data_IF_206561053722
#
_entry.id   IF_206561053722
#
_cell.length_a   1.000
_cell.length_b   1.000
_cell.length_c   1.000
_cell.angle_alpha   90.00
_cell.angle_beta   90.00
_cell.angle_gamma   90.00
#
_symmetry.space_group_name_H-M   'P 1'
#
loop_
_entity.id
_entity.type
_entity.pdbx_description
1 polymer ?
#
# COMPACT_ATOMS: atom_id res chain seq x y z
N UNK A 1 4.93 -1.51 11.66
CA UNK A 1 5.90 -2.94 11.76
C UNK A 1 7.22 -3.01 10.64
N UNK A 2 8.37 -3.65 10.92
CA UNK A 2 8.97 -4.01 9.85
C UNK A 2 8.99 -4.63 8.90
N UNK A 3 9.07 -4.70 7.60
CA UNK A 3 9.15 -5.56 6.59
C UNK A 3 10.66 -6.21 6.03
N UNK A 4 11.78 -5.04 6.19
CA UNK A 4 13.23 -5.16 5.92
C UNK A 4 13.68 -4.67 7.03
N UNK A 5 14.72 -5.18 7.78
CA UNK A 5 15.85 -4.08 8.20
C UNK A 5 17.29 -4.17 7.26
N UNK A 6 17.78 -3.17 7.48
CA UNK A 6 19.04 -2.83 6.53
C UNK A 6 19.89 -1.94 7.34
N UNK A 7 21.29 -1.89 7.50
CA UNK A 7 22.50 -1.23 7.59
C UNK A 7 21.84 0.53 7.77
N UNK A 8 21.34 0.87 6.53
CA UNK A 8 20.84 2.11 6.14
C UNK A 8 19.50 2.40 5.96
N UNK A 9 18.74 1.67 5.90
CA UNK A 9 17.41 1.68 6.03
C UNK A 9 16.11 0.74 6.66
N UNK A 10 15.30 1.09 7.13
CA UNK A 10 14.23 -0.20 7.20
C UNK A 10 12.94 0.00 6.47
N UNK A 11 12.59 -0.59 5.94
CA UNK A 11 10.92 -0.67 5.05
C UNK A 11 10.01 -1.09 6.38
N UNK A 12 8.97 0.12 6.12
CA UNK A 12 8.01 0.19 7.26
C UNK A 12 6.64 -0.14 6.95
N UNK A 13 5.74 -0.84 7.25
CA UNK A 13 4.17 -1.06 7.08
C UNK A 13 3.37 -0.51 7.78
N UNK A 14 2.34 0.45 7.85
CA UNK A 14 1.28 0.12 9.07
C UNK A 14 0.80 -1.06 9.86
N UNK A 15 1.21 -1.30 10.99
CA UNK A 15 -0.01 -2.30 11.80
C UNK A 15 -0.90 -2.77 11.31
N UNK A 16 -2.10 -1.44 11.51
CA UNK A 16 -3.32 -1.18 11.06
C UNK A 16 -3.52 -0.96 9.79
N UNK A 17 -4.84 -1.22 9.13
CA UNK A 17 -5.74 -0.34 7.87
C UNK A 17 -5.68 1.08 8.41
N UNK A 18 -5.45 1.78 8.22
CA UNK A 18 -5.72 3.12 8.29
C UNK A 18 -7.00 3.76 7.77
N UNK A 19 -7.15 3.68 6.45
CA UNK A 19 -8.72 4.87 6.63
C UNK A 19 -9.12 4.16 4.98
N UNK A 20 -10.34 4.36 4.52
CA UNK A 20 -10.93 3.69 3.57
C UNK A 20 -10.97 4.65 2.41
N UNK A 21 -10.48 4.25 0.81
CA UNK A 21 -9.72 5.09 -0.03
C UNK A 21 -10.22 3.98 -1.49
N UNK A 22 -10.86 5.78 -2.08
CA UNK A 22 -10.82 4.76 -3.50
C UNK A 22 -9.16 4.77 -3.91
N UNK A 23 -8.95 3.44 -4.80
CA UNK A 23 -7.38 3.18 -5.61
C UNK A 23 -7.35 4.75 -6.43
N UNK A 24 -8.39 4.77 -7.18
CA UNK A 24 -8.78 5.96 -8.24
C UNK A 24 -10.26 6.73 -8.51
N UNK A 25 -10.18 8.10 -8.35
CA UNK A 25 -11.09 8.72 -8.38
C UNK A 25 -12.71 8.22 -9.03
N UNK A 26 -12.54 7.38 -10.34
CA UNK A 26 -13.35 6.86 -11.42
C UNK A 26 -12.96 5.62 -11.88
N UNK A 27 -13.93 4.58 -12.27
CA UNK A 27 -13.42 3.35 -12.62
C UNK A 27 -13.49 3.61 -14.26
N UNK A 28 -12.05 3.66 -14.41
CA UNK A 28 -10.98 3.85 -16.00
C UNK A 28 -9.66 3.61 -15.90
N UNK A 29 -8.76 2.58 -16.75
CA UNK A 29 -7.82 2.44 -16.89
C UNK A 29 -6.80 3.18 -16.32
N UNK A 30 -6.28 2.66 -14.89
CA UNK A 30 -5.58 3.22 -14.36
C UNK A 30 -4.49 2.09 -14.06
N UNK A 31 -3.01 2.76 -13.25
CA UNK A 31 -1.92 1.99 -13.01
C UNK A 31 -1.49 2.82 -11.71
N UNK A 32 -0.07 2.03 -11.03
CA UNK A 32 -0.04 2.94 -9.74
C UNK A 32 0.52 4.30 -9.92
N UNK A 33 1.47 4.46 -11.00
CA UNK A 33 2.13 5.44 -11.98
C UNK A 33 0.88 7.11 -11.59
N UNK A 34 -0.27 6.28 -12.02
CA UNK A 34 -1.49 7.61 -12.52
C UNK A 34 -2.75 7.50 -11.39
N UNK A 35 -2.12 6.78 -10.20
CA UNK A 35 -3.40 6.79 -9.34
C UNK A 35 -3.77 7.79 -8.45
N UNK A 36 -4.95 8.03 -8.50
CA UNK A 36 -5.36 9.13 -7.71
C UNK A 36 -4.72 8.96 -5.76
N UNK A 37 -4.92 7.37 -5.41
CA UNK A 37 -4.47 7.36 -4.39
C UNK A 37 -2.52 7.01 -3.99
N UNK A 38 -1.97 6.99 -5.13
CA UNK A 38 -0.52 7.44 -4.88
C UNK A 38 -0.26 8.56 -5.02
N UNK A 39 -1.24 9.70 -5.64
CA UNK A 39 -0.91 10.95 -5.86
C UNK A 39 -1.43 11.57 -4.24
N UNK A 40 -2.44 11.27 -3.04
CA UNK A 40 -2.64 11.38 -2.34
C UNK A 40 -1.83 10.88 -1.50
N UNK A 41 -1.14 9.94 -1.48
CA UNK A 41 0.04 9.22 -0.35
C UNK A 41 1.11 10.00 -0.20
N UNK A 42 1.37 10.73 -1.25
CA UNK A 42 3.01 11.28 -1.27
C UNK A 42 2.50 13.08 -1.46
N UNK A 43 1.62 13.10 -0.61
CA UNK A 43 1.34 14.21 -1.15
C UNK A 43 0.25 14.99 0.47
N UNK A 44 -0.83 14.84 0.29
CA UNK A 44 -1.83 15.12 1.60
C UNK A 44 -1.45 14.01 3.00
N UNK A 45 -1.36 12.99 2.61
CA UNK A 45 -1.17 11.54 3.32
C UNK A 45 0.26 11.88 4.20
N UNK A 46 1.19 12.51 3.62
CA UNK A 46 2.79 12.48 3.86
C UNK A 46 2.83 13.98 4.56
N UNK A 47 2.11 15.32 4.50
CA UNK A 47 1.83 16.17 5.51
C UNK A 47 0.92 16.10 6.50
N UNK A 48 0.16 15.24 6.39
CA UNK A 48 -0.72 15.01 7.61
C UNK A 48 -0.50 14.33 8.62
N UNK A 49 0.25 13.14 8.02
CA UNK A 49 1.05 11.88 9.13
C UNK A 49 2.63 12.02 9.52
N UNK A 50 3.10 12.80 9.52
CA UNK A 50 4.26 13.33 9.11
C UNK A 50 4.89 14.26 9.36
N UNK A 51 5.58 14.94 10.57
CA UNK A 51 6.09 16.22 10.81
C UNK A 51 7.32 16.82 10.10
N UNK A 52 7.83 17.44 9.64
CA UNK A 52 8.44 18.14 8.29
C UNK A 52 10.13 17.08 8.82
N UNK A 53 10.30 16.81 10.64
CA UNK A 53 11.60 16.23 10.54
C UNK A 53 11.77 14.70 10.26
N UNK A 54 10.30 14.39 10.91
CA UNK A 54 10.12 12.73 10.35
C UNK A 54 9.57 12.64 8.73
N UNK A 55 9.29 13.31 8.00
CA UNK A 55 9.80 13.54 6.33
C UNK A 55 10.77 13.59 5.79
N UNK A 56 11.63 13.81 6.58
CA UNK A 56 13.18 13.94 6.04
C UNK A 56 13.83 12.81 6.04
N UNK A 57 13.47 12.15 7.24
CA UNK A 57 13.86 10.69 7.50
C UNK A 57 13.66 9.22 6.82
N UNK A 58 11.79 9.98 5.88
CA UNK A 58 11.49 9.24 4.82
C UNK A 58 12.28 9.42 3.75
N UNK A 59 12.68 7.97 3.30
CA UNK A 59 13.50 8.13 2.27
C UNK A 59 12.77 8.32 0.50
N UNK A 60 12.88 8.51 -0.29
CA UNK A 60 12.63 8.50 -1.61
C UNK A 60 13.13 7.16 -1.93
N UNK A 61 11.90 6.39 -2.70
CA UNK A 61 12.15 4.78 -2.84
C UNK A 61 11.71 4.65 -4.63
N UNK A 62 13.04 3.72 -5.08
CA UNK A 62 12.16 3.78 -6.35
C UNK A 62 10.87 1.82 -5.96
N UNK A 63 10.05 2.32 -6.78
CA UNK A 63 9.12 1.49 -6.49
C UNK A 63 8.89 0.73 -8.30
N UNK A 64 9.06 -0.22 -8.18
CA UNK A 64 9.23 -1.21 -9.46
C UNK A 64 7.74 -2.11 -9.70
N UNK A 65 6.75 -1.18 -10.86
CA UNK A 65 5.88 -1.53 -11.46
C UNK A 65 5.79 -2.84 -12.42
N UNK A 66 7.14 -2.81 -12.78
CA UNK A 66 7.31 -3.70 -14.53
C UNK A 66 6.22 -4.92 -14.25
N UNK A 67 6.35 -5.69 -13.36
CA UNK A 67 5.57 -6.67 -13.14
C UNK A 67 4.39 -7.18 -13.60
N UNK A 68 3.81 -5.90 -13.40
CA UNK A 68 2.36 -5.45 -13.33
C UNK A 68 1.47 -6.82 -12.59
N UNK A 69 0.68 -7.37 -13.59
CA UNK A 69 -0.24 -8.36 -12.28
C UNK A 69 0.39 -9.89 -13.52
N UNK A 70 1.26 -11.00 -13.55
CA UNK A 70 1.46 -11.55 -14.27
C UNK A 70 0.46 -13.23 -14.38
N UNK A 71 -0.76 -12.91 -13.51
CA UNK A 71 -1.47 -14.03 -13.63
C UNK A 71 -2.70 -13.59 -14.35
N UNK A 72 -2.64 -12.37 -14.84
CA UNK A 72 -4.24 -11.67 -15.25
C UNK A 72 -3.18 -10.94 -17.25
N UNK A 73 -2.05 -10.64 -16.93
CA UNK A 73 -1.20 -10.04 -17.86
C UNK A 73 -1.48 -8.78 -18.00
N UNK A 74 -1.76 -8.01 -16.87
CA UNK A 74 -2.50 -6.57 -16.67
C UNK A 74 -0.86 -5.64 -16.41
N UNK A 75 -0.77 -4.58 -17.19
CA UNK A 75 0.30 -3.64 -17.36
C UNK A 75 0.51 -2.92 -16.05
N UNK A 76 1.54 -2.70 -15.46
CA UNK A 76 1.68 -2.20 -14.18
C UNK A 76 1.82 -0.95 -14.36
N UNK A 77 2.48 -0.58 -14.99
CA UNK A 77 2.76 1.10 -16.14
C UNK A 77 4.46 1.23 -15.59
N UNK A 78 5.26 2.48 -15.05
CA UNK A 78 6.17 2.45 -15.30
C UNK A 78 6.65 2.60 -13.68
N UNK A 79 7.98 2.60 -13.29
CA UNK A 79 8.49 2.74 -12.33
C UNK A 79 7.78 3.97 -11.61
N UNK A 80 7.86 4.00 -10.20
CA UNK A 80 8.06 5.52 -9.36
C UNK A 80 8.73 5.87 -8.44
N UNK A 81 9.17 7.01 -8.25
CA UNK A 81 9.60 7.36 -6.92
C UNK A 81 8.90 7.72 -5.88
N UNK A 82 8.42 7.23 -4.96
CA UNK A 82 7.48 7.18 -3.75
C UNK A 82 8.13 7.62 -2.90
N UNK A 83 7.96 8.09 -1.57
CA UNK A 83 8.22 8.62 -0.32
C UNK A 83 7.14 7.42 0.79
N UNK A 84 5.89 7.49 0.02
CA UNK A 84 5.01 6.48 0.60
C UNK A 84 4.06 6.12 -0.48
N UNK A 85 4.09 4.41 -0.34
CA UNK A 85 3.47 3.60 -1.58
C UNK A 85 2.96 2.70 -0.65
N UNK A 86 2.29 1.57 -1.34
CA UNK A 86 1.80 0.34 -1.05
C UNK A 86 2.41 -1.20 -1.77
N UNK A 87 2.59 -1.99 -0.80
CA UNK A 87 3.26 -3.43 -1.55
C UNK A 87 2.46 -3.88 -2.82
N UNK A 88 3.20 -4.31 -3.57
CA UNK A 88 2.77 -4.80 -5.23
C UNK A 88 2.33 -5.87 -4.23
N UNK A 89 1.19 -6.74 -5.04
CA UNK A 89 0.89 -8.21 -5.11
C UNK A 89 1.73 -9.03 -4.77
N UNK A 90 2.90 -9.18 -5.05
CA UNK A 90 4.28 -10.33 -5.23
C UNK A 90 5.05 -10.01 -3.46
N UNK A 91 5.34 -8.61 -3.71
CA UNK A 91 5.75 -8.07 -2.01
C UNK A 91 4.62 -8.69 -0.90
N UNK A 92 3.71 -8.58 -1.36
CA UNK A 92 2.49 -9.37 -0.06
C UNK A 92 2.48 -10.79 0.33
N UNK A 93 3.14 -11.19 -1.08
CA UNK A 93 2.84 -13.05 -0.78
C UNK A 93 4.69 -13.36 -0.70
N UNK A 94 5.30 -12.36 -0.36
CA UNK A 94 6.62 -12.44 -0.15
C UNK A 94 6.84 -12.22 1.58
N UNK A 95 6.44 -10.80 2.02
CA UNK A 95 6.74 -10.71 3.17
C UNK A 95 5.29 -11.10 3.80
N UNK A 96 3.95 -11.44 3.63
CA UNK A 96 2.55 -12.12 4.01
C UNK A 96 2.55 -13.70 3.62
N UNK A 97 3.61 -15.05 3.33
CA UNK A 97 3.07 -16.11 2.91
C UNK A 97 1.82 -16.92 3.00
N UNK A 98 1.21 -17.05 4.06
CA UNK A 98 0.16 -17.34 4.54
C UNK A 98 -1.12 -16.50 4.77
N UNK A 99 -2.42 -16.43 4.06
CA UNK A 99 -3.41 -15.99 4.28
C UNK A 99 -3.96 -15.35 6.29
N UNK A 100 -3.30 -15.88 6.73
CA UNK A 100 -3.57 -15.64 8.01
C UNK A 100 -2.50 -14.39 8.72
N UNK A 101 -1.45 -14.28 7.68
CA UNK A 101 -0.08 -13.24 7.92
C UNK A 101 -0.66 -12.19 7.10
N UNK A 102 -1.95 -12.54 6.58
CA UNK A 102 -2.03 -10.73 5.57
C UNK A 102 -3.50 -10.14 6.23
N UNK A 103 -4.12 -10.64 7.17
CA UNK A 103 -5.08 -9.98 7.96
C UNK A 103 -4.43 -9.15 8.37
N UNK A 104 -5.41 -8.01 8.74
CA UNK A 104 -5.14 -6.62 8.98
C UNK A 104 -6.42 -5.83 9.80
N UNK A 105 -5.91 -5.48 11.06
CA UNK A 105 -7.47 -4.75 11.87
C UNK A 105 -7.59 -4.02 11.21
N UNK A 106 -8.78 -3.34 11.79
CA UNK A 106 -9.01 -1.76 11.03
C UNK A 106 -8.44 -0.78 12.53
N UNK A 107 -8.66 0.12 11.67
CA UNK A 107 -8.57 0.93 12.64
C UNK A 107 -10.26 1.80 12.46
N UNK A 108 -10.66 2.78 13.89
CA UNK A 108 -11.79 3.19 13.86
C UNK A 108 -12.05 3.93 12.35
N UNK A 109 -10.80 4.46 11.52
CA UNK A 109 -11.56 4.96 10.17
C UNK A 109 -12.62 4.54 9.44
N UNK A 110 -11.39 2.97 9.71
CA UNK A 110 -11.81 2.01 8.50
C UNK A 110 -12.42 0.96 8.98
N UNK A 111 -13.43 0.81 9.48
CA UNK A 111 -14.42 -0.19 9.89
C UNK A 111 -15.46 -0.63 9.10
N UNK A 112 -15.68 0.61 8.14
CA UNK A 112 -16.34 -0.05 7.06
C UNK A 112 -16.05 -1.05 5.96
N UNK A 113 -14.41 -1.07 5.87
CA UNK A 113 -13.96 -1.89 5.20
C UNK A 113 -13.25 -3.72 5.52
N UNK A 114 -13.92 -3.49 6.99
CA UNK A 114 -14.10 -4.86 7.51
C UNK A 114 -15.08 -5.55 7.54
N UNK A 115 -14.63 -7.16 8.02
CA UNK A 115 -15.78 -8.38 8.11
C UNK A 115 -14.51 -9.04 8.63
N UNK A 116 -15.73 -9.09 9.73
CA UNK A 116 -15.00 -10.32 10.90
C UNK A 116 -14.18 -9.86 11.62
N UNK A 117 -13.92 -8.51 11.66
CA UNK A 117 -12.74 -7.87 12.20
C UNK A 117 -11.54 -7.38 11.38
N UNK A 118 -11.88 -8.09 10.27
CA UNK A 118 -10.13 -7.63 9.43
C UNK A 118 -10.83 -6.53 8.08
N UNK A 119 -10.31 -6.03 8.01
CA UNK A 119 -9.76 -5.58 7.03
C UNK A 119 -9.87 -5.62 4.96
N UNK A 120 -10.31 -4.97 4.62
CA UNK A 120 -9.79 -4.98 2.83
C UNK A 120 -8.87 -4.20 2.67
N UNK A 121 -7.92 -4.74 2.18
CA UNK A 121 -6.56 -3.77 2.08
C UNK A 121 -6.26 -3.33 0.48
N UNK A 122 -5.88 -2.17 -0.23
CA UNK A 122 -5.41 -2.35 -1.05
C UNK A 122 -3.69 -3.05 -1.37
N UNK A 123 -3.40 -3.54 -2.51
CA UNK A 123 -1.88 -3.52 -2.90
C UNK A 123 -1.70 -2.56 -4.08
N UNK A 124 -0.59 -2.35 -4.36
CA UNK A 124 -0.69 -1.30 -5.88
C UNK A 124 -0.62 -1.79 -6.78
N UNK A 125 -0.36 -3.64 -7.56
CA UNK A 125 -0.66 -3.85 -8.51
C UNK A 125 -2.14 -4.04 -9.24
N UNK A 126 -2.23 -3.70 -10.36
CA UNK A 126 -2.93 -3.63 -11.20
C UNK A 126 -4.42 -5.02 -11.23
N UNK A 127 -5.17 -4.84 -11.13
CA UNK A 127 -6.44 -6.72 -10.96
C UNK A 127 -6.29 -7.13 -12.62
N UNK A 128 -7.44 -7.88 -12.49
CA UNK A 128 -7.35 -8.79 -13.93
C UNK A 128 -8.41 -7.77 -15.01
N UNK A 129 -8.58 -6.62 -15.11
CA UNK A 129 -8.54 -5.64 -15.64
C UNK A 129 -7.66 -4.55 -16.01
N UNK A 130 -7.93 -3.45 -16.54
CA UNK A 130 -6.76 -2.07 -16.82
C UNK A 130 -7.84 -1.05 -15.34
N UNK A 131 -9.05 -1.38 -15.42
CA UNK A 131 -10.01 -0.71 -14.51
C UNK A 131 -9.80 -1.20 -12.87
N UNK A 132 -9.45 -2.32 -13.09
CA UNK A 132 -9.10 -2.95 -11.67
C UNK A 132 -8.00 -3.07 -10.73
N UNK A 133 -7.59 -3.21 -9.64
CA UNK A 133 -6.78 -2.96 -8.84
C UNK A 133 -6.68 -4.50 -8.01
N UNK A 134 -5.69 -4.91 -7.46
CA UNK A 134 -5.42 -6.37 -6.68
C UNK A 134 -6.09 -5.53 -4.80
N UNK A 135 -6.36 -6.33 -4.47
CA UNK A 135 -6.50 -5.81 -2.90
C UNK A 135 -6.50 -7.18 -1.84
N UNK A 136 -6.08 -6.85 -0.94
CA UNK A 136 -6.32 -8.62 0.48
C UNK A 136 -7.91 -7.65 0.75
N UNK A 137 -8.79 -8.78 0.78
CA UNK A 137 -9.93 -9.36 1.64
C UNK A 137 -9.33 -9.53 3.29
N UNK A 138 -10.59 -9.76 3.56
CA UNK A 138 -10.69 -10.32 4.87
C UNK A 138 -10.08 -11.47 5.53
N UNK A 139 -10.39 -12.45 5.00
CA UNK A 139 -10.43 -13.75 4.78
C UNK A 139 -8.27 -13.76 4.35
N UNK A 140 -7.65 -12.83 4.06
CA UNK A 140 -6.24 -12.94 3.36
C UNK A 140 -5.93 -13.61 1.90
N UNK A 141 -7.38 -13.56 1.48
CA UNK A 141 -7.13 -13.81 -0.05
C UNK A 141 -6.51 -12.50 -1.11
N UNK A 142 -5.89 -12.41 -1.94
CA UNK A 142 -5.54 -11.32 -3.37
C UNK A 142 -6.74 -11.66 -4.05
N UNK A 143 -7.50 -10.51 -4.37
CA UNK A 143 -9.06 -10.87 -5.30
C UNK A 143 -9.13 -9.18 -6.15
N UNK A 144 -9.11 -9.41 -7.05
CA UNK A 144 -9.55 -7.95 -8.01
C UNK A 144 -10.84 -7.28 -7.80
N UNK A 145 -10.60 -5.98 -7.40
CA UNK A 145 -11.90 -5.23 -7.81
C UNK A 145 -11.82 -3.85 -8.58
N UNK A 146 -12.84 -2.80 -8.91
CA UNK A 146 -12.91 -1.89 -9.28
C UNK A 146 -12.42 -0.56 -8.45
N UNK A 147 -11.48 0.23 -8.91
CA UNK A 147 -10.40 1.13 -8.72
C UNK A 147 -11.07 2.28 -7.76
N UNK A 148 -12.49 2.34 -8.44
CA UNK A 148 -13.37 3.16 -7.54
C UNK A 148 -14.00 2.68 -6.47
N UNK A 149 -13.83 1.60 -6.01
CA UNK A 149 -14.59 0.99 -5.06
C UNK A 149 -13.90 1.65 -3.44
N UNK A 150 -14.85 2.24 -2.26
CA UNK A 150 -14.59 2.58 -1.70
C UNK A 150 -14.45 2.48 0.10
N UNK A 151 -14.84 0.93 -0.20
CA UNK A 151 -14.94 0.38 1.14
C UNK A 151 -13.89 -0.37 0.81
N UNK A 152 -12.09 -0.14 0.58
CA UNK A 152 -11.17 -0.78 0.76
C UNK A 152 -9.82 -0.02 1.50
N UNK A 153 -9.77 -0.22 2.44
CA UNK A 153 -8.76 0.34 3.13
C UNK A 153 -7.09 0.46 2.71
N UNK A 154 -6.43 1.72 2.82
CA UNK A 154 -4.96 1.62 2.87
C UNK A 154 -4.08 1.20 4.07
N UNK A 155 -3.17 0.87 3.50
CA UNK A 155 -1.88 0.08 4.46
C UNK A 155 -0.49 0.48 3.74
N UNK A 156 -0.01 1.91 4.25
CA UNK A 156 1.01 2.51 4.26
C UNK A 156 2.46 1.93 4.36
N UNK A 157 3.30 1.60 3.16
CA UNK A 157 4.44 1.09 2.99
C UNK A 157 5.66 2.67 3.12
N UNK A 158 6.71 3.25 4.42
CA UNK A 158 7.72 3.61 3.78
C UNK A 158 8.86 3.18 4.33
N UNK A 159 9.53 3.48 3.12
CA UNK A 159 11.34 3.51 3.81
C UNK A 159 11.93 4.29 4.77
N UNK A 160 12.72 4.29 5.96
CA UNK A 160 13.36 5.15 7.06
C UNK A 160 14.70 4.96 6.96
N UNK A 161 15.33 6.22 6.97
CA UNK A 161 16.69 6.00 7.63
C UNK A 161 16.77 5.34 9.04
N UNK A 162 17.56 3.96 8.90
CA UNK A 162 17.97 3.18 10.31
C UNK A 162 18.65 4.59 11.45
N UNK A 163 18.88 5.41 10.95
CA UNK A 163 19.93 5.92 12.10
C UNK A 163 18.37 7.44 12.84
N UNK A 164 17.93 7.22 11.95
CA UNK A 164 16.59 8.13 12.86
C UNK A 164 15.64 7.01 13.61
N UNK A 165 15.82 5.73 13.33
CA UNK A 165 14.85 5.06 14.58
C UNK A 165 15.78 4.65 15.81
N UNK A 166 16.86 5.10 15.65
CA UNK A 166 17.58 4.95 16.75
C UNK A 166 18.00 6.25 17.99
N UNK A 167 17.41 7.35 17.39
CA UNK A 167 17.26 8.47 18.22
C UNK A 167 16.85 8.58 19.17
N UNK A 168 15.98 8.04 19.03
CA UNK A 168 14.94 7.98 20.34
C UNK A 168 14.47 7.03 21.56
N UNK A 169 15.92 6.06 21.53
CA UNK A 169 16.37 5.21 22.58
C UNK A 169 17.07 6.43 23.54
#
# INVERSE_FOLDING_TARGET
>A
MVLEEGEESCLLISRYALEELKYHGRKEPVTWETSGLRAWLNREFLDMAFSPEEQSAIRITEVDNSLGNPVFHTEGGNNTEDRVFLLSREEVMTYFPSEGERLCEPTLHSKRASLAGYSHWWTRSPGSMPYYADYINYRGAVISQNVDNKFTAIRPVIRVMTEYLHREE
#
